data_IF_330646381392
#
_entry.id   IF_330646381392
#
_cell.length_a   1.000
_cell.length_b   1.000
_cell.length_c   1.000
_cell.angle_alpha   90.00
_cell.angle_beta   90.00
_cell.angle_gamma   90.00
#
_symmetry.space_group_name_H-M   'P 1'
#
loop_
_entity.id
_entity.type
_entity.pdbx_description
1 polymer ?
#
# COMPACT_ATOMS: atom_id res chain seq x y z
N UNK A 1 -1.99 -11.11 7.54
CA UNK A 1 -2.31 -10.00 8.60
C UNK A 1 -3.64 -10.02 7.71
N UNK A 2 -4.78 -9.01 8.20
CA UNK A 2 -5.85 -8.10 8.07
C UNK A 2 -5.74 -7.02 7.77
N UNK A 3 -6.33 -5.92 7.84
CA UNK A 3 -6.62 -4.46 7.55
C UNK A 3 -7.76 -4.69 6.83
N UNK A 4 -8.94 -5.24 8.13
CA UNK A 4 -10.78 -4.99 7.78
C UNK A 4 -10.94 -3.68 7.72
N UNK A 5 -12.14 -3.42 6.65
CA UNK A 5 -13.06 -2.17 6.75
C UNK A 5 -12.94 -1.41 8.05
N UNK A 6 -13.81 -2.45 9.04
CA UNK A 6 -14.18 -1.96 10.03
C UNK A 6 -14.47 -0.20 10.46
N UNK A 7 -15.81 -0.11 9.88
CA UNK A 7 -16.45 1.15 9.77
C UNK A 7 -17.24 1.30 11.47
N UNK A 8 -16.87 0.23 12.30
CA UNK A 8 -17.58 0.96 13.81
C UNK A 8 -19.08 1.00 13.41
N UNK A 9 -19.78 -0.17 12.53
CA UNK A 9 -21.04 -0.03 12.59
C UNK A 9 -21.34 -1.69 13.08
N UNK A 10 -22.51 -1.62 13.31
CA UNK A 10 -23.01 -3.34 13.85
C UNK A 10 -23.02 -3.94 12.82
N UNK A 11 -23.13 -3.50 12.02
CA UNK A 11 -23.99 -4.58 10.59
C UNK A 11 -22.62 -4.74 9.65
N UNK A 12 -21.71 -3.97 9.46
CA UNK A 12 -20.18 -4.36 8.80
C UNK A 12 -19.09 -5.29 9.71
N UNK A 13 -19.05 -4.76 10.87
CA UNK A 13 -17.66 -5.41 11.58
C UNK A 13 -18.25 -6.92 11.56
N UNK A 14 -19.21 -7.15 11.91
CA UNK A 14 -19.75 -8.72 12.64
C UNK A 14 -19.93 -9.78 10.99
N UNK A 15 -19.78 -8.74 9.86
CA UNK A 15 -20.29 -9.46 8.74
C UNK A 15 -18.92 -9.53 7.86
N UNK A 16 -18.02 -8.73 8.06
CA UNK A 16 -16.62 -8.38 7.72
C UNK A 16 -16.09 -10.01 8.62
N UNK A 17 -16.23 -10.11 9.71
CA UNK A 17 -15.28 -10.82 10.50
C UNK A 17 -15.58 -12.02 9.91
N UNK A 18 -17.07 -12.36 9.88
CA UNK A 18 -17.23 -13.73 9.38
C UNK A 18 -16.82 -13.98 8.03
N UNK A 19 -17.02 -13.19 7.08
CA UNK A 19 -16.18 -13.20 5.73
C UNK A 19 -14.82 -14.28 5.39
N UNK A 20 -13.92 -12.90 6.60
CA UNK A 20 -12.88 -13.79 6.50
C UNK A 20 -12.23 -14.59 7.74
N UNK A 21 -13.43 -15.54 8.19
CA UNK A 21 -13.37 -16.56 9.11
C UNK A 21 -13.70 -17.77 7.94
N UNK A 22 -14.30 -17.14 7.11
CA UNK A 22 -15.13 -18.71 6.65
C UNK A 22 -14.09 -18.53 5.48
N UNK A 23 -13.61 -17.61 4.87
CA UNK A 23 -12.19 -17.20 3.78
C UNK A 23 -10.87 -18.43 4.82
N UNK A 24 -10.54 -18.03 6.24
CA UNK A 24 -9.36 -18.20 6.59
C UNK A 24 -9.67 -20.30 6.45
N UNK A 25 -10.91 -20.12 7.22
CA UNK A 25 -11.04 -22.22 7.20
C UNK A 25 -11.48 -22.56 5.93
N UNK A 26 -11.79 -22.23 4.59
CA UNK A 26 -12.03 -22.95 3.38
C UNK A 26 -10.78 -22.71 2.65
N UNK A 27 -9.37 -22.14 3.19
CA UNK A 27 -8.10 -22.40 2.66
C UNK A 27 -7.01 -22.86 3.07
N UNK A 28 -7.86 -23.72 4.44
CA UNK A 28 -7.17 -24.22 5.36
C UNK A 28 -6.22 -23.59 6.24
N UNK A 29 -6.66 -22.80 6.67
CA UNK A 29 -5.69 -21.53 7.55
C UNK A 29 -5.33 -23.01 9.17
N UNK A 30 -4.32 -23.18 9.23
CA UNK A 30 -3.56 -23.59 10.76
C UNK A 30 -4.37 -23.11 11.72
N UNK A 31 -4.54 -24.02 12.49
CA UNK A 31 -5.41 -23.97 14.06
C UNK A 31 -3.60 -23.45 14.73
N UNK A 32 -4.16 -21.84 15.87
CA UNK A 32 -3.48 -21.36 16.78
C UNK A 32 -2.38 -20.67 15.68
N UNK A 33 -2.65 -20.33 14.27
CA UNK A 33 -2.36 -19.04 13.49
C UNK A 33 -2.60 -18.24 13.17
N UNK A 34 -3.43 -17.21 14.14
CA UNK A 34 -4.18 -16.25 14.06
C UNK A 34 -4.08 -15.11 13.26
N UNK A 35 -5.32 -14.60 12.44
CA UNK A 35 -5.03 -12.83 11.44
C UNK A 35 -5.23 -11.61 12.61
N UNK A 36 -3.38 -11.33 12.55
CA UNK A 36 -3.82 -10.27 13.65
C UNK A 36 -4.55 -8.80 12.56
N UNK A 37 -5.66 -8.26 12.96
CA UNK A 37 -6.69 -7.25 12.64
C UNK A 37 -6.27 -6.06 12.92
N UNK A 38 -6.32 -4.90 11.99
CA UNK A 38 -6.05 -3.88 11.92
C UNK A 38 -7.08 -2.74 11.48
N UNK A 39 -7.72 -2.13 12.39
CA UNK A 39 -8.76 -1.06 12.20
C UNK A 39 -8.42 0.32 11.90
N UNK A 40 -7.60 0.87 10.68
CA UNK A 40 -7.37 2.10 11.19
C UNK A 40 -7.92 2.85 10.96
N UNK A 41 -9.74 2.67 10.74
CA UNK A 41 -10.78 3.76 10.41
C UNK A 41 -11.34 4.25 11.94
N UNK A 42 -10.30 3.38 12.75
CA UNK A 42 -10.18 4.28 14.52
C UNK A 42 -9.46 5.27 14.60
N UNK A 43 -8.85 5.46 14.01
CA UNK A 43 -7.83 6.51 14.07
C UNK A 43 -8.11 7.67 13.03
N UNK A 44 -8.47 6.97 11.59
CA UNK A 44 -8.31 8.20 10.60
C UNK A 44 -9.72 8.68 9.85
N UNK A 45 -10.48 7.87 11.09
CA UNK A 45 -12.07 8.44 10.44
C UNK A 45 -12.35 6.94 8.72
N UNK A 46 -13.59 7.60 8.78
CA UNK A 46 -13.81 7.10 6.98
C UNK A 46 -14.15 7.70 6.26
N UNK A 47 -12.64 8.09 5.05
CA UNK A 47 -12.95 8.71 4.58
C UNK A 47 -13.38 8.45 2.95
N UNK A 48 -14.67 8.03 3.06
CA UNK A 48 -15.75 7.06 1.90
C UNK A 48 -14.33 6.59 0.59
N UNK A 49 -14.37 7.47 -0.22
CA UNK A 49 -13.21 6.50 -1.25
C UNK A 49 -12.07 6.60 -1.33
N UNK A 50 -11.67 7.52 0.03
CA UNK A 50 -10.07 7.19 0.15
C UNK A 50 -9.52 6.09 1.00
N UNK A 51 -10.65 5.89 1.54
CA UNK A 51 -10.62 4.30 2.73
C UNK A 51 -9.63 3.60 2.44
N UNK A 52 -9.91 2.65 1.11
CA UNK A 52 -9.19 1.39 1.30
C UNK A 52 -7.63 2.49 0.82
N UNK A 53 -7.07 3.05 -0.02
CA UNK A 53 -6.07 3.68 -0.31
C UNK A 53 -5.34 3.79 1.52
N UNK A 54 -5.64 4.32 2.05
CA UNK A 54 -5.18 4.63 3.72
C UNK A 54 -4.92 2.99 4.50
N UNK A 55 -5.85 2.62 4.05
CA UNK A 55 -5.56 0.97 4.67
C UNK A 55 -4.27 0.18 3.67
N UNK A 56 -4.26 0.60 2.36
CA UNK A 56 -2.75 0.02 1.71
C UNK A 56 -1.78 0.29 2.17
N UNK A 57 -1.98 1.58 2.37
CA UNK A 57 -0.40 2.57 2.82
C UNK A 57 -0.23 1.99 4.29
N UNK A 58 -0.88 1.67 5.09
CA UNK A 58 -0.84 1.24 6.18
C UNK A 58 -0.28 0.26 6.32
N UNK A 59 -0.82 -0.82 5.62
CA UNK A 59 -0.29 -2.48 5.30
C UNK A 59 0.84 -2.35 4.66
N UNK A 60 1.39 -1.19 3.41
CA UNK A 60 2.60 -1.25 3.30
C UNK A 60 3.96 -0.51 4.36
N UNK A 61 3.30 0.04 5.35
CA UNK A 61 4.35 0.47 6.22
C UNK A 61 4.10 -0.56 7.36
N UNK A 62 3.00 -1.38 7.54
CA UNK A 62 3.29 -2.64 8.67
C UNK A 62 4.73 -3.78 7.81
N UNK A 63 4.37 -3.90 6.72
CA UNK A 63 4.80 -5.05 6.04
C UNK A 63 6.65 -4.62 6.09
N UNK A 64 6.84 -3.36 5.68
CA UNK A 64 8.24 -2.80 5.85
C UNK A 64 8.57 -2.73 7.25
N UNK A 65 7.97 -1.93 8.28
CA UNK A 65 8.65 -1.98 9.60
C UNK A 65 8.46 -3.37 10.40
N UNK A 66 7.72 -4.05 10.24
CA UNK A 66 7.46 -5.50 10.96
C UNK A 66 6.50 -5.23 12.34
N UNK A 67 5.53 -3.85 12.15
CA UNK A 67 5.29 -3.68 13.34
C UNK A 67 3.17 -3.36 13.05
N UNK A 68 3.26 -4.25 13.93
CA UNK A 68 0.83 -4.13 13.86
C UNK A 68 1.23 -2.87 14.36
N UNK A 69 0.37 -1.76 14.26
CA UNK A 69 -0.41 -1.03 14.83
C UNK A 69 -1.88 -1.66 15.79
N UNK A 70 -2.18 -1.06 16.70
CA UNK A 70 -3.08 -1.24 17.28
C UNK A 70 -4.22 -0.75 17.31
N UNK A 71 -4.94 -1.40 17.32
CA UNK A 71 -6.58 -0.51 17.28
C UNK A 71 -7.20 0.40 19.21
N UNK A 72 -6.98 1.32 19.14
CA UNK A 72 -6.53 2.39 20.59
C UNK A 72 -8.11 2.59 21.07
N UNK A 73 -9.16 2.55 20.49
CA UNK A 73 -10.26 2.54 20.39
C UNK A 73 -11.29 1.18 20.70
N UNK A 74 -10.44 0.20 21.42
CA UNK A 74 -10.84 -1.32 21.41
C UNK A 74 -10.84 -1.16 22.99
N UNK A 75 -12.51 -1.32 23.48
CA UNK A 75 -12.53 -0.62 25.22
C UNK A 75 -12.62 -2.30 25.17
N UNK A 76 -13.64 -3.07 24.60
CA UNK A 76 -13.92 -4.65 24.53
C UNK A 76 -13.98 -5.61 23.49
N UNK A 77 -14.05 -6.70 22.75
CA UNK A 77 -14.21 -7.42 21.74
C UNK A 77 -15.76 -7.50 22.30
N UNK A 78 -16.13 -7.31 21.07
CA UNK A 78 -18.07 -8.27 21.37
C UNK A 78 -17.89 -9.28 20.89
N UNK A 79 -18.55 -9.89 22.12
CA UNK A 79 -18.95 -11.26 22.75
C UNK A 79 -19.59 -12.12 21.00
N UNK A 80 -19.84 -11.60 20.16
CA UNK A 80 -20.31 -11.93 18.71
C UNK A 80 -19.50 -12.48 18.22
N UNK A 81 -17.93 -11.76 17.74
CA UNK A 81 -17.09 -11.89 17.33
C UNK A 81 -16.04 -13.57 18.18
N UNK A 82 -16.38 -13.79 19.08
CA UNK A 82 -16.07 -14.93 20.21
C UNK A 82 -16.24 -15.92 19.22
N UNK A 83 -17.41 -16.23 17.76
CA UNK A 83 -17.11 -17.43 17.46
C UNK A 83 -16.13 -17.77 16.68
N UNK A 84 -15.32 -16.30 16.34
CA UNK A 84 -14.53 -16.18 15.35
C UNK A 84 -12.94 -16.76 15.55
N UNK A 85 -12.78 -18.10 15.09
CA UNK A 85 -11.33 -18.62 15.80
C UNK A 85 -10.18 -18.28 15.43
N UNK A 86 -10.20 -17.57 14.14
CA UNK A 86 -9.01 -17.43 13.39
C UNK A 86 -8.64 -16.09 13.58
N UNK A 87 -8.82 -15.44 14.49
CA UNK A 87 -8.71 -13.71 14.75
C UNK A 87 -8.78 -13.47 15.76
N UNK A 88 -7.28 -12.03 15.65
CA UNK A 88 -7.06 -11.82 17.15
C UNK A 88 -6.99 -10.29 16.89
N UNK A 89 -7.64 -9.51 17.61
CA UNK A 89 -8.00 -7.72 17.64
C UNK A 89 -6.86 -7.35 18.99
N UNK A 90 -6.20 -6.14 18.29
CA UNK A 90 -4.70 -6.12 18.72
C UNK A 90 -5.07 -4.79 19.47
N UNK A 91 -4.75 -4.30 21.02
CA UNK A 91 -4.74 -3.29 21.59
C UNK A 91 -3.92 -2.80 21.90
N UNK A 92 -2.85 -3.14 21.89
CA UNK A 92 -1.18 -2.88 22.00
C UNK A 92 -0.93 -2.87 20.62
N UNK A 93 0.52 -2.04 20.42
CA UNK A 93 1.59 -2.17 19.08
C UNK A 93 2.23 -3.52 19.46
N UNK A 94 2.12 -3.93 18.58
CA UNK A 94 2.99 -5.64 18.14
C UNK A 94 4.71 -4.94 17.64
N UNK A 95 5.22 -5.21 17.66
CA UNK A 95 6.36 -5.30 17.26
C UNK A 95 7.31 -6.64 17.30
N UNK A 96 6.99 -6.95 15.84
CA UNK A 96 7.37 -8.27 15.56
C UNK A 96 9.26 -8.94 15.43
N UNK A 97 9.27 -7.34 14.81
CA UNK A 97 10.74 -7.21 14.31
C UNK A 97 11.25 -8.04 13.47
N UNK A 98 13.04 -8.47 13.53
CA UNK A 98 13.46 -9.15 12.60
C UNK A 98 13.16 -11.07 12.49
N UNK A 99 12.35 -11.28 13.85
CA UNK A 99 12.61 -12.57 14.15
C UNK A 99 11.43 -12.80 14.05
N UNK A 100 10.46 -12.40 13.72
CA UNK A 100 9.15 -12.74 13.20
C UNK A 100 8.46 -11.90 12.28
N UNK A 101 9.24 -12.05 10.78
CA UNK A 101 8.75 -11.32 9.91
C UNK A 101 7.49 -11.63 9.55
N UNK A 102 7.26 -10.07 8.90
CA UNK A 102 5.46 -10.39 8.56
C UNK A 102 5.38 -10.74 7.22
N UNK A 103 4.84 -11.28 6.18
CA UNK A 103 5.22 -12.04 5.32
C UNK A 103 4.30 -11.19 3.79
N UNK A 104 2.55 -10.93 4.77
CA UNK A 104 1.62 -10.36 3.80
C UNK A 104 0.76 -10.37 4.39
N UNK A 105 0.03 -9.24 4.10
CA UNK A 105 -1.67 -9.00 4.41
C UNK A 105 -2.90 -8.64 3.15
N UNK A 106 -4.09 -8.30 3.62
CA UNK A 106 -4.93 -8.75 3.01
C UNK A 106 -5.45 -7.10 3.04
N UNK A 107 -5.96 -6.37 2.60
CA UNK A 107 -6.88 -5.20 2.50
C UNK A 107 -8.61 -5.73 1.79
N UNK A 108 -9.71 -5.31 2.80
CA UNK A 108 -10.15 -5.69 2.41
C UNK A 108 -11.42 -3.69 2.60
N UNK A 109 -12.38 -3.52 1.63
CA UNK A 109 -13.08 -2.50 1.61
C UNK A 109 -14.34 -3.03 1.26
N UNK A 110 -15.42 -2.58 1.81
CA UNK A 110 -17.14 -2.74 1.70
C UNK A 110 -17.41 -1.28 1.37
N UNK A 111 -18.26 -1.18 0.49
CA UNK A 111 -19.07 -0.12 0.41
C UNK A 111 -20.72 -0.69 -0.12
N UNK A 112 -21.20 0.74 -0.26
CA UNK A 112 -22.57 0.67 -0.54
C UNK A 112 -23.03 0.03 -2.32
N UNK A 113 -24.13 -0.37 -1.81
CA UNK A 113 -24.52 -1.38 -3.27
C UNK A 113 -23.56 -2.56 -3.77
N UNK A 114 -23.46 -3.04 -2.79
CA UNK A 114 -22.58 -4.45 -2.94
C UNK A 114 -21.37 -4.36 -3.06
N UNK A 115 -20.46 -3.36 -3.05
CA UNK A 115 -19.16 -3.08 -3.93
C UNK A 115 -18.54 -3.76 -2.78
N UNK A 116 -17.39 -4.78 -3.10
CA UNK A 116 -16.65 -5.26 -2.18
C UNK A 116 -15.44 -5.61 -2.95
N UNK A 117 -14.28 -5.22 -2.39
CA UNK A 117 -12.68 -5.62 -2.78
C UNK A 117 -12.12 -6.15 -1.75
N UNK A 118 -11.21 -6.65 -2.28
CA UNK A 118 -9.96 -7.63 -1.49
C UNK A 118 -8.80 -7.37 -2.39
N UNK A 119 -7.53 -7.04 -1.30
CA UNK A 119 -6.57 -6.60 -1.91
C UNK A 119 -5.55 -7.53 -1.21
N UNK A 120 -4.91 -8.36 -1.76
CA UNK A 120 -3.82 -9.23 -1.14
C UNK A 120 -2.18 -8.57 -1.10
N UNK A 121 -1.46 -7.99 -0.47
CA UNK A 121 -0.23 -7.63 -0.15
C UNK A 121 0.69 -8.32 0.08
N UNK A 122 1.72 -8.82 -0.65
CA UNK A 122 3.09 -9.81 -0.31
C UNK A 122 4.02 -8.62 -0.02
N UNK A 123 5.38 -9.04 0.89
CA UNK A 123 6.37 -8.45 1.16
C UNK A 123 7.46 -8.26 -0.17
N UNK A 124 8.22 -7.37 -0.51
CA UNK A 124 8.98 -7.07 -1.40
C UNK A 124 9.81 -7.97 -1.57
N UNK A 125 10.98 -8.28 -0.72
CA UNK A 125 11.46 -9.70 -0.54
C UNK A 125 10.98 -10.66 -1.45
N UNK A 126 9.72 -11.17 -1.46
CA UNK A 126 9.55 -12.17 -1.90
C UNK A 126 9.63 -12.07 -3.73
N UNK A 127 9.88 -10.64 -4.13
CA UNK A 127 9.66 -10.14 -5.42
C UNK A 127 11.46 -10.22 -5.72
N UNK A 128 12.14 -9.72 -4.52
CA UNK A 128 13.75 -9.31 -4.83
C UNK A 128 14.34 -11.46 -4.76
N UNK A 129 13.60 -12.25 -4.21
CA UNK A 129 13.92 -13.83 -4.11
C UNK A 129 13.68 -14.52 -5.46
N UNK A 130 12.80 -13.85 -6.17
CA UNK A 130 12.64 -14.09 -7.57
C UNK A 130 13.82 -13.90 -8.46
N UNK A 131 14.45 -13.13 -8.65
CA UNK A 131 15.52 -12.49 -8.97
C UNK A 131 16.78 -13.20 -9.11
N UNK A 132 17.72 -13.72 -10.32
CA UNK A 132 18.83 -13.99 -10.09
C UNK A 132 19.67 -13.10 -9.24
N UNK A 133 21.55 -13.95 -8.75
CA UNK A 133 22.08 -13.21 -7.76
C UNK A 133 22.48 -11.50 -8.44
N UNK A 134 22.53 -11.64 -9.69
CA UNK A 134 23.35 -10.42 -10.47
C UNK A 134 22.25 -9.65 -10.14
N UNK A 135 20.97 -9.84 -11.13
CA UNK A 135 19.78 -8.91 -10.85
C UNK A 135 19.50 -8.23 -9.94
N UNK A 136 19.44 -9.53 -8.88
CA UNK A 136 19.21 -9.05 -7.35
C UNK A 136 19.88 -7.85 -7.21
N UNK A 137 21.42 -8.02 -6.99
CA UNK A 137 22.53 -7.10 -6.60
C UNK A 137 21.89 -5.40 -7.29
N UNK A 138 22.20 -5.82 -8.61
CA UNK A 138 22.02 -4.69 -9.33
C UNK A 138 21.06 -3.55 -8.96
N UNK A 139 19.89 -4.23 -8.93
CA UNK A 139 18.72 -4.02 -8.87
C UNK A 139 18.48 -3.16 -7.31
N UNK A 140 19.25 -3.54 -6.27
CA UNK A 140 19.17 -3.12 -4.64
C UNK A 140 20.37 -2.27 -4.59
N UNK A 141 21.86 -2.13 -5.59
CA UNK A 141 22.13 -0.96 -6.07
C UNK A 141 21.02 -0.10 -5.95
N UNK A 142 20.59 0.17 -7.04
CA UNK A 142 19.74 1.05 -7.56
C UNK A 142 18.60 1.81 -6.87
N UNK A 143 18.03 0.82 -5.88
CA UNK A 143 16.82 0.96 -5.47
C UNK A 143 17.23 1.72 -3.97
N UNK A 144 18.44 1.34 -3.24
CA UNK A 144 19.71 2.06 -2.13
C UNK A 144 19.38 3.49 -3.14
N UNK A 145 20.55 3.75 -4.05
CA UNK A 145 20.50 4.95 -4.50
C UNK A 145 19.59 5.79 -4.92
N UNK A 146 18.59 5.26 -5.18
CA UNK A 146 17.23 5.88 -5.28
C UNK A 146 16.38 6.56 -3.76
N UNK A 147 16.67 6.01 -3.27
CA UNK A 147 16.22 6.27 -1.84
C UNK A 147 17.12 6.97 -1.24
N UNK A 148 18.16 7.10 -1.12
CA UNK A 148 18.94 8.27 -0.47
C UNK A 148 18.62 10.15 -1.24
N UNK A 149 18.93 9.93 -2.81
CA UNK A 149 18.13 10.80 -3.28
C UNK A 149 16.64 11.25 -3.15
N UNK A 150 15.59 10.36 -2.87
CA UNK A 150 14.80 10.62 -2.40
C UNK A 150 14.25 11.00 -0.94
N UNK A 151 14.82 10.72 0.05
CA UNK A 151 15.48 11.08 1.27
C UNK A 151 15.49 12.89 1.44
N UNK A 152 16.64 13.00 0.71
CA UNK A 152 17.19 14.07 0.69
C UNK A 152 16.25 15.11 0.00
N UNK A 153 15.58 14.72 -1.18
CA UNK A 153 14.93 15.31 -1.61
C UNK A 153 13.65 16.09 -0.97
N UNK A 154 12.96 15.39 -0.06
CA UNK A 154 12.21 14.66 0.84
C UNK A 154 12.40 15.81 2.39
N UNK A 155 13.47 15.76 2.67
CA UNK A 155 14.27 16.57 3.55
C UNK A 155 14.53 18.38 3.29
N UNK A 156 15.03 18.40 1.67
CA UNK A 156 14.80 19.62 1.08
C UNK A 156 13.57 20.59 0.91
N UNK A 157 12.61 20.08 0.72
CA UNK A 157 11.37 20.41 0.41
C UNK A 157 11.04 20.37 1.67
N UNK A 158 10.96 19.88 2.78
CA UNK A 158 10.37 19.98 4.18
C UNK A 158 10.61 21.18 4.70
N UNK A 159 12.06 21.33 4.63
CA UNK A 159 13.17 22.60 4.70
C UNK A 159 12.85 24.22 3.95
N UNK A 160 11.77 24.50 3.12
CA UNK A 160 11.27 25.46 2.15
C UNK A 160 12.64 25.88 1.75
N UNK A 161 13.13 24.11 0.85
CA UNK A 161 13.80 23.89 -0.84
C UNK A 161 12.54 23.73 -1.68
N UNK A 162 13.25 23.28 -2.72
CA UNK A 162 12.61 23.05 -4.24
C UNK A 162 11.18 22.56 -3.64
N UNK A 163 9.77 22.93 -4.28
CA UNK A 163 8.87 22.62 -3.70
C UNK A 163 8.47 20.98 -4.25
N UNK A 164 7.89 19.87 -3.98
CA UNK A 164 7.81 18.97 -4.53
C UNK A 164 6.68 19.11 -5.98
N UNK A 165 5.70 19.66 -5.87
CA UNK A 165 5.22 19.76 -7.22
C UNK A 165 5.69 21.00 -8.00
N UNK A 166 5.89 21.50 -9.42
CA UNK A 166 5.94 22.32 -10.23
C UNK A 166 5.48 21.77 -11.74
N UNK A 167 4.62 22.57 -11.55
CA UNK A 167 4.22 22.46 -12.89
C UNK A 167 4.97 22.47 -13.96
N UNK A 168 5.24 21.56 -14.82
CA UNK A 168 5.94 22.03 -15.95
C UNK A 168 5.36 23.17 -16.92
N UNK A 169 6.22 24.11 -17.52
CA UNK A 169 6.37 25.23 -18.10
C UNK A 169 5.71 25.21 -19.59
N UNK A 170 5.78 23.57 -20.21
CA UNK A 170 5.26 23.96 -21.69
C UNK A 170 5.08 22.16 -21.54
N UNK A 171 5.06 21.61 -22.67
CA UNK A 171 4.60 20.34 -23.37
C UNK A 171 6.33 19.41 -23.81
N UNK A 172 7.21 20.29 -23.55
CA UNK A 172 8.70 19.82 -23.36
C UNK A 172 8.73 19.04 -24.81
N UNK A 173 8.38 20.24 -26.00
CA UNK A 173 8.14 19.49 -27.52
C UNK A 173 9.67 20.84 -27.88
N UNK A 174 10.20 20.73 -28.81
CA UNK A 174 11.19 21.22 -29.38
C UNK A 174 10.40 23.04 -29.87
N UNK A 175 11.10 24.09 -29.53
CA UNK A 175 10.91 25.16 -29.60
C UNK A 175 10.88 25.68 -31.13
N UNK A 176 11.42 25.31 -31.70
CA UNK A 176 11.90 25.76 -33.39
C UNK A 176 11.06 25.11 -34.67
N UNK A 177 10.29 23.79 -34.20
CA UNK A 177 8.91 23.28 -34.39
C UNK A 177 8.19 23.05 -34.35
N UNK A 178 6.82 23.31 -35.40
CA UNK A 178 5.54 22.81 -34.66
C UNK A 178 5.16 22.33 -33.80
N UNK A 179 4.65 22.57 -32.95
CA UNK A 179 3.96 21.70 -31.18
C UNK A 179 3.22 20.86 -32.37
N UNK A 180 1.86 21.50 -33.26
CA UNK A 180 1.29 20.38 -33.44
C UNK A 180 1.38 19.30 -34.09
N UNK A 181 2.61 19.48 -35.23
CA UNK A 181 3.25 17.89 -36.12
C UNK A 181 4.30 17.42 -34.97
N UNK A 182 4.49 17.98 -33.80
CA UNK A 182 5.62 17.27 -33.35
C UNK A 182 4.26 16.49 -31.84
N UNK A 183 3.87 16.63 -31.22
CA UNK A 183 2.13 15.79 -30.92
C UNK A 183 1.98 14.91 -31.81
N UNK A 184 1.51 15.04 -33.04
CA UNK A 184 1.01 14.21 -33.92
C UNK A 184 2.17 13.01 -34.21
N UNK A 185 3.45 13.73 -34.60
CA UNK A 185 4.55 12.49 -34.83
C UNK A 185 5.27 11.92 -33.32
N UNK A 186 4.91 12.31 -32.03
CA UNK A 186 5.26 11.56 -30.83
C UNK A 186 4.32 10.64 -30.61
N UNK A 187 2.60 11.40 -30.67
CA UNK A 187 1.48 9.64 -30.54
C UNK A 187 1.57 8.87 -31.08
N UNK A 188 2.53 8.52 -32.41
CA UNK A 188 2.46 7.83 -33.54
C UNK A 188 3.68 7.02 -33.13
N UNK A 189 4.36 7.38 -32.72
CA UNK A 189 5.69 6.94 -32.46
C UNK A 189 5.69 5.82 -31.01
N UNK A 190 5.79 4.87 -30.91
CA UNK A 190 5.65 4.09 -29.39
C UNK A 190 7.47 3.84 -29.05
N UNK A 191 8.15 4.64 -29.47
CA UNK A 191 9.47 4.53 -28.73
C UNK A 191 10.25 6.24 -28.11
N UNK A 192 8.95 7.14 -28.65
CA UNK A 192 9.10 8.44 -28.12
C UNK A 192 9.10 8.68 -26.82
N UNK A 193 10.29 9.18 -26.66
CA UNK A 193 10.99 9.27 -25.10
C UNK A 193 11.10 10.81 -24.99
N UNK A 194 11.23 10.55 -23.53
CA UNK A 194 11.87 12.52 -23.44
C UNK A 194 13.67 11.72 -23.06
N UNK A 195 14.26 13.10 -23.76
CA UNK A 195 15.46 12.88 -22.82
C UNK A 195 16.49 13.57 -22.16
N UNK A 196 17.64 13.40 -22.13
CA UNK A 196 18.35 14.41 -20.52
C UNK A 196 17.98 15.33 -20.75
N UNK A 197 18.11 16.46 -21.90
CA UNK A 197 17.36 17.08 -21.94
C UNK A 197 16.24 17.81 -21.85
N UNK A 198 15.20 16.95 -21.58
CA UNK A 198 14.03 17.41 -20.87
C UNK A 198 12.70 17.55 -22.22
N UNK A 199 13.66 16.94 -23.57
CA UNK A 199 12.57 17.68 -24.59
C UNK A 199 12.32 15.78 -25.35
N UNK A 200 11.08 15.77 -26.17
CA UNK A 200 10.58 14.65 -26.43
C UNK A 200 11.86 14.36 -27.98
N UNK A 201 12.43 13.50 -27.62
CA UNK A 201 12.85 13.29 -28.93
C UNK A 201 12.29 12.01 -30.12
N UNK A 202 12.87 12.14 -31.47
CA UNK A 202 12.18 11.79 -32.37
C UNK A 202 12.47 10.32 -32.63
#
# INVERSE_FOLDING_TARGET
>A
MISKHDTSTLANDPNETELHERLADSLGRSDGAPLFIVSQKSLTGHAKGGAAVFQMLGLCQILRDGVIPPNRSLDCVDDELASSGHFVWVRDTLRLGEKFPLKAGLVTSLGFGHVSGLIALVHPQAFLAALDPAQREAYTAQASGRLLAGQRRLASAIAGGRPMYERPADRRFDHELSEKRQEAAMLLNPDARLGDDDIYLR
#
